data_IF_634134395789
#
_entry.id   IF_634134395789
#
_cell.length_a   1.000
_cell.length_b   1.000
_cell.length_c   1.000
_cell.angle_alpha   90.00
_cell.angle_beta   90.00
_cell.angle_gamma   90.00
#
_symmetry.space_group_name_H-M   'P 1'
#
loop_
_entity.id
_entity.type
_entity.pdbx_description
1 polymer ?
#
# COMPACT_ATOMS: atom_id res chain seq x y z
N UNK A 1 19.89 11.10 -14.78
CA UNK A 1 20.56 10.50 -13.70
C UNK A 1 18.45 9.51 -13.98
N UNK A 2 18.51 8.46 -13.51
CA UNK A 2 17.51 7.12 -14.01
C UNK A 2 17.09 7.01 -12.26
N UNK A 3 15.75 7.65 -12.09
CA UNK A 3 15.12 7.13 -10.91
C UNK A 3 14.09 5.70 -11.22
N UNK A 4 14.64 4.74 -10.02
CA UNK A 4 14.12 3.73 -9.68
C UNK A 4 12.77 3.90 -9.26
N UNK A 5 11.85 3.01 -9.75
CA UNK A 5 10.47 3.04 -9.31
C UNK A 5 10.62 1.70 -8.24
N UNK A 6 10.36 1.78 -7.32
CA UNK A 6 9.65 0.28 -6.26
C UNK A 6 8.46 0.21 -6.47
N UNK A 7 8.50 -1.10 -6.90
CA UNK A 7 7.00 -1.24 -6.25
C UNK A 7 6.49 -2.45 -4.93
N UNK A 8 5.64 -2.17 -4.39
CA UNK A 8 5.41 -3.03 -2.92
C UNK A 8 4.54 -3.81 -3.48
N UNK A 9 4.35 -5.34 -3.12
CA UNK A 9 3.00 -6.18 -3.01
C UNK A 9 2.60 -6.17 -1.76
N UNK A 10 1.22 -6.13 -1.26
CA UNK A 10 0.60 -5.70 0.18
C UNK A 10 -0.26 -6.58 0.44
N UNK A 11 -0.44 -7.52 1.24
CA UNK A 11 -2.09 -7.81 1.09
C UNK A 11 -2.42 -7.93 2.58
N UNK A 12 -3.25 -7.41 2.75
CA UNK A 12 -4.29 -7.98 3.88
C UNK A 12 -5.48 -8.75 4.18
N UNK A 13 -5.76 -9.36 5.02
CA UNK A 13 -6.63 -10.41 5.15
C UNK A 13 -7.74 -10.08 5.54
N UNK A 14 -7.82 -8.83 6.30
CA UNK A 14 -9.01 -8.20 7.21
C UNK A 14 -8.74 -6.98 7.45
N UNK A 15 -9.32 -6.88 8.22
CA UNK A 15 -9.46 -5.27 8.68
C UNK A 15 -8.80 -4.29 9.04
N UNK A 16 -8.04 -5.35 10.55
CA UNK A 16 -6.77 -4.88 11.33
C UNK A 16 -6.06 -4.84 10.56
N UNK A 17 -5.84 -5.83 9.55
CA UNK A 17 -4.53 -5.80 8.91
C UNK A 17 -4.13 -4.41 7.58
N UNK A 18 -5.56 -3.81 6.98
CA UNK A 18 -6.05 -3.13 5.77
C UNK A 18 -5.25 -1.52 6.85
N UNK A 19 -6.05 -1.61 8.32
CA UNK A 19 -4.97 -0.50 8.96
C UNK A 19 -3.41 -0.32 9.44
N UNK A 20 -3.30 -1.00 9.73
CA UNK A 20 -1.54 -1.59 9.63
C UNK A 20 -0.80 -1.29 8.43
N UNK A 21 -1.49 -1.77 7.11
CA UNK A 21 -1.20 -1.85 5.96
C UNK A 21 -1.26 -0.41 5.48
N UNK A 22 -2.04 0.68 5.80
CA UNK A 22 -2.27 1.66 5.45
C UNK A 22 -1.30 2.48 5.90
N UNK A 23 -0.68 2.42 7.24
CA UNK A 23 0.62 2.74 8.19
C UNK A 23 1.75 2.60 7.66
N UNK A 24 1.97 1.38 7.08
CA UNK A 24 3.24 0.94 6.68
C UNK A 24 3.61 1.71 5.18
N UNK A 25 2.25 1.81 4.44
CA UNK A 25 2.57 2.47 3.03
C UNK A 25 2.89 3.72 3.48
N UNK A 26 2.35 4.67 4.18
CA UNK A 26 2.69 5.61 4.62
C UNK A 26 4.34 6.00 5.20
N UNK A 27 5.04 5.19 5.82
CA UNK A 27 5.95 4.98 6.28
C UNK A 27 7.46 5.06 5.11
N UNK A 28 6.71 3.84 4.54
CA UNK A 28 7.31 3.31 3.14
C UNK A 28 7.45 4.71 1.84
N UNK A 29 6.21 5.39 2.15
CA UNK A 29 6.36 6.48 1.12
C UNK A 29 7.11 7.64 1.03
N UNK A 30 7.53 7.84 2.86
CA UNK A 30 8.33 8.82 3.42
C UNK A 30 9.91 8.25 3.00
N UNK A 31 9.85 6.86 3.35
CA UNK A 31 11.35 6.70 2.72
C UNK A 31 11.55 6.58 1.23
N UNK A 32 10.85 5.99 0.18
CA UNK A 32 11.10 6.03 -1.05
C UNK A 32 9.28 6.97 -1.90
N UNK A 33 10.02 8.20 -1.84
CA UNK A 33 8.41 8.93 -2.78
C UNK A 33 8.50 8.32 -3.38
N UNK A 34 9.19 7.57 -4.35
CA UNK A 34 8.68 7.39 -5.86
C UNK A 34 8.31 6.12 -6.06
N UNK A 35 7.59 5.12 -4.84
CA UNK A 35 6.86 3.56 -4.64
C UNK A 35 5.74 3.48 -5.27
N UNK A 36 5.27 2.89 -5.93
CA UNK A 36 4.23 2.19 -5.90
C UNK A 36 3.83 0.86 -5.24
N UNK A 37 1.93 0.93 -4.80
CA UNK A 37 1.47 -0.22 -3.97
C UNK A 37 0.66 -0.65 -4.75
N UNK A 38 0.66 -1.96 -4.93
CA UNK A 38 -0.71 -2.61 -4.87
C UNK A 38 -0.78 -4.10 -4.37
N UNK A 39 -2.21 -4.55 -4.30
CA UNK A 39 -2.31 -5.74 -3.71
C UNK A 39 -3.51 -5.91 -2.84
N UNK A 40 -3.91 -6.60 -1.99
CA UNK A 40 -5.40 -7.06 -1.12
C UNK A 40 -5.40 -5.88 -0.06
N UNK A 41 -6.31 -5.12 -0.05
CA UNK A 41 -6.82 -4.02 1.22
C UNK A 41 -8.30 -3.95 1.08
N UNK A 42 -8.03 -3.34 2.24
CA UNK A 42 -9.84 -2.46 2.36
C UNK A 42 -9.45 -1.31 1.98
N UNK A 43 -10.31 -0.22 2.95
CA UNK A 43 -10.74 1.74 2.67
C UNK A 43 -9.26 2.09 2.99
N UNK A 44 -8.58 1.56 4.39
CA UNK A 44 -7.44 2.23 4.73
C UNK A 44 -6.13 2.15 3.61
N UNK A 45 -6.14 1.36 3.09
CA UNK A 45 -4.72 0.73 2.14
C UNK A 45 -5.35 1.99 0.81
N UNK A 46 -6.50 1.53 0.15
CA UNK A 46 -6.88 2.64 -0.69
C UNK A 46 -6.86 3.87 -0.44
N UNK A 47 -6.88 4.27 0.65
CA UNK A 47 -6.89 5.45 0.94
C UNK A 47 -5.54 6.34 0.99
N UNK A 48 -4.43 5.34 0.76
CA UNK A 48 -3.02 5.20 1.10
C UNK A 48 -2.70 5.73 -0.03
N UNK A 49 -3.45 5.25 -1.51
CA UNK A 49 -3.07 5.31 -2.60
C UNK A 49 -2.73 4.01 -2.94
N UNK A 50 -2.74 2.60 -2.53
CA UNK A 50 -2.81 1.55 -3.19
C UNK A 50 -3.78 1.45 -4.39
N UNK A 51 -3.47 0.59 -5.47
CA UNK A 51 -4.07 -0.01 -6.00
C UNK A 51 -4.17 -1.33 -5.80
N UNK A 52 -5.84 -1.66 -5.25
CA UNK A 52 -6.59 -2.82 -4.86
C UNK A 52 -6.88 -3.87 -6.18
N UNK A 53 -6.45 -4.92 -5.48
CA UNK A 53 -6.47 -5.84 -6.78
C UNK A 53 -8.38 -6.42 -6.24
N UNK A 54 -7.62 -6.89 -4.79
CA UNK A 54 -9.15 -7.49 -4.02
C UNK A 54 -9.24 -6.38 -3.36
N UNK A 55 -10.47 -6.55 -2.83
CA UNK A 55 -11.17 -5.62 -1.85
C UNK A 55 -11.61 -6.48 -0.94
N UNK A 56 -11.18 -6.24 0.72
CA UNK A 56 -11.84 -6.99 1.32
C UNK A 56 -12.53 -6.63 2.31
N UNK A 57 -13.44 -5.50 2.12
CA UNK A 57 -14.10 -4.76 2.40
C UNK A 57 -15.33 -5.29 2.13
#
# INVERSE_FOLDING_TARGET
MVKKLKKFFIIAGEPSGDIHGAALIKEIRKCEPNSSFIGHGGFSMKNEGMEIIKDID
#
